data_IF_114319171728
#
_entry.id   IF_114319171728
#
_cell.length_a   1.000
_cell.length_b   1.000
_cell.length_c   1.000
_cell.angle_alpha   90.00
_cell.angle_beta   90.00
_cell.angle_gamma   90.00
#
_symmetry.space_group_name_H-M   'P 1'
#
loop_
_entity.id
_entity.type
_entity.pdbx_description
1 polymer ?
#
# COMPACT_ATOMS: atom_id res chain seq x y z
N UNK A 1 -12.78 14.19 10.89
CA UNK A 1 -12.25 12.96 9.73
C UNK A 1 -11.56 12.48 10.26
N UNK A 2 -11.51 10.91 9.88
CA UNK A 2 -10.91 10.20 10.13
C UNK A 2 -10.81 9.22 8.50
N UNK A 3 -10.14 8.29 8.03
CA UNK A 3 -9.99 7.47 6.71
C UNK A 3 -9.95 5.84 6.94
N UNK A 4 -10.80 5.15 6.87
CA UNK A 4 -10.96 3.60 7.15
C UNK A 4 -9.27 3.54 5.81
N UNK A 5 -8.50 3.12 6.00
CA UNK A 5 -7.50 2.47 5.32
C UNK A 5 -7.29 1.41 4.53
N UNK A 6 -8.23 0.34 4.66
CA UNK A 6 -8.23 -0.95 4.06
C UNK A 6 -9.61 -1.58 4.00
N UNK A 7 -10.14 -1.00 3.00
CA UNK A 7 -11.69 -2.05 2.57
C UNK A 7 -11.73 -2.88 1.55
N UNK A 8 -11.76 -4.07 2.03
CA UNK A 8 -11.92 -5.08 0.87
C UNK A 8 -13.14 -4.88 0.14
N UNK A 9 -12.79 -5.08 -1.25
CA UNK A 9 -13.95 -4.28 -2.14
C UNK A 9 -15.54 -4.94 -2.24
N UNK A 10 -15.03 -6.56 -1.47
CA UNK A 10 -16.69 -7.49 -1.59
C UNK A 10 -17.21 -7.08 -0.09
N UNK A 11 -16.52 -6.60 0.68
CA UNK A 11 -17.07 -6.32 1.75
C UNK A 11 -17.15 -5.05 2.40
N UNK A 12 -17.32 -4.14 0.84
CA UNK A 12 -17.70 -2.38 1.42
C UNK A 12 -19.03 -3.03 2.10
N UNK A 13 -19.80 -2.95 1.91
CA UNK A 13 -21.38 -2.95 2.45
C UNK A 13 -20.86 -3.13 4.30
N UNK A 14 -19.95 -4.12 4.83
CA UNK A 14 -19.81 -4.18 5.89
C UNK A 14 -18.76 -3.00 6.77
N UNK A 15 -18.03 -2.42 5.89
CA UNK A 15 -17.18 -0.96 5.99
C UNK A 15 -18.45 0.33 6.13
N UNK A 16 -19.59 0.26 5.29
CA UNK A 16 -20.13 1.18 5.63
C UNK A 16 -21.57 0.89 6.85
N UNK A 17 -21.73 -0.06 6.85
CA UNK A 17 -22.15 -0.20 7.84
C UNK A 17 -21.50 0.11 9.32
N UNK A 18 -20.42 -0.01 9.32
CA UNK A 18 -19.53 0.07 10.65
C UNK A 18 -19.66 1.68 10.76
N UNK A 19 -19.07 2.16 9.94
CA UNK A 19 -18.89 3.80 9.08
C UNK A 19 -20.76 4.45 9.85
N UNK A 20 -21.30 3.65 9.53
CA UNK A 20 -22.92 4.37 9.93
C UNK A 20 -22.84 5.08 11.46
N UNK A 21 -22.71 3.49 12.32
CA UNK A 21 -22.87 3.49 13.27
C UNK A 21 -21.73 3.72 14.10
N UNK A 22 -20.85 4.85 13.65
CA UNK A 22 -20.13 5.56 13.86
C UNK A 22 -20.27 7.32 14.21
N UNK A 23 -20.29 7.20 15.28
CA UNK A 23 -21.21 8.54 15.74
C UNK A 23 -19.65 10.26 15.39
N UNK A 24 -20.08 10.92 14.81
CA UNK A 24 -19.50 12.15 15.01
C UNK A 24 -18.54 12.73 14.03
N UNK A 25 -17.82 11.63 13.61
CA UNK A 25 -16.72 11.87 12.70
C UNK A 25 -17.38 12.02 11.17
N UNK A 26 -16.60 12.48 10.17
CA UNK A 26 -16.90 12.78 8.58
C UNK A 26 -15.80 11.40 8.40
N UNK A 27 -16.30 10.39 7.62
CA UNK A 27 -15.37 9.35 7.03
C UNK A 27 -15.34 8.86 5.69
N UNK A 28 -14.49 8.31 5.54
CA UNK A 28 -14.26 7.60 4.04
C UNK A 28 -13.05 6.25 4.12
N UNK A 29 -13.49 5.85 3.22
CA UNK A 29 -12.60 4.09 2.59
C UNK A 29 -11.83 4.06 1.53
N UNK A 30 -10.85 3.30 2.04
CA UNK A 30 -9.46 3.26 0.94
C UNK A 30 -9.80 1.59 0.29
N UNK A 31 -10.60 1.38 -0.89
CA UNK A 31 -10.38 0.09 -1.41
C UNK A 31 -9.10 -0.54 -1.92
N UNK A 32 -8.49 -1.59 -1.19
CA UNK A 32 -7.72 -2.29 -1.81
C UNK A 32 -7.21 -2.68 -3.49
N UNK A 33 -6.22 -2.08 -3.74
CA UNK A 33 -6.00 -2.72 -5.17
C UNK A 33 -4.93 -3.62 -5.48
N UNK A 34 -4.02 -3.47 -4.92
CA UNK A 34 -2.71 -3.90 -5.22
C UNK A 34 -2.30 -5.28 -5.42
N UNK A 35 -3.61 -6.25 -4.65
CA UNK A 35 -3.53 -7.61 -5.17
C UNK A 35 -4.93 -8.16 -6.01
N UNK A 36 -5.61 -6.97 -6.72
CA UNK A 36 -6.57 -7.27 -7.14
C UNK A 36 -6.32 -7.83 -9.05
N UNK A 37 -7.30 -9.17 -9.11
CA UNK A 37 -6.49 -9.85 -9.94
C UNK A 37 -6.84 -8.88 -11.71
N UNK A 38 -8.14 -8.65 -11.62
CA UNK A 38 -8.33 -7.23 -13.21
C UNK A 38 -7.27 -6.25 -13.53
N UNK A 39 -7.16 -5.66 -12.18
CA UNK A 39 -5.79 -4.56 -11.92
C UNK A 39 -4.43 -5.35 -12.65
N UNK A 40 -4.03 -6.33 -11.98
CA UNK A 40 -3.04 -7.52 -12.68
C UNK A 40 -2.56 -7.70 -13.83
N UNK A 41 -3.54 -8.14 -14.28
CA UNK A 41 -4.14 -8.80 -15.66
C UNK A 41 -4.00 -7.76 -16.50
N UNK A 42 -4.92 -5.93 -16.31
CA UNK A 42 -4.85 -5.22 -17.36
C UNK A 42 -3.33 -4.26 -17.46
N UNK A 43 -2.70 -4.25 -16.23
CA UNK A 43 -1.43 -3.92 -16.06
C UNK A 43 -0.29 -4.90 -16.83
N UNK A 44 -0.27 -6.23 -16.90
CA UNK A 44 0.79 -6.51 -17.58
C UNK A 44 0.32 -6.39 -18.61
N UNK A 45 -0.65 -6.46 -19.20
CA UNK A 45 -1.16 -6.27 -20.89
C UNK A 45 -0.83 -4.72 -20.85
N UNK A 46 -0.09 -3.67 -20.00
CA UNK A 46 0.03 -2.25 -20.84
C UNK A 46 -1.51 -1.69 -21.17
N UNK A 47 -2.33 -1.89 -20.48
CA UNK A 47 -3.69 -1.44 -20.40
C UNK A 47 -3.84 -0.31 -19.68
N UNK A 48 -3.32 0.86 -19.55
CA UNK A 48 -3.63 1.88 -18.40
C UNK A 48 -4.97 2.27 -18.22
N UNK A 49 -5.84 2.38 -19.78
CA UNK A 49 -7.01 2.69 -19.82
C UNK A 49 -7.94 2.10 -18.91
N UNK A 50 -7.85 0.74 -19.06
CA UNK A 50 -8.49 -0.32 -18.68
C UNK A 50 -8.62 -0.38 -17.22
N UNK A 51 -7.16 -0.17 -17.00
CA UNK A 51 -6.70 -0.38 -15.58
C UNK A 51 -7.66 1.11 -14.59
N UNK A 52 -7.63 2.67 -15.44
CA UNK A 52 -8.35 3.48 -14.85
C UNK A 52 -9.83 3.51 -15.33
N UNK A 53 -10.63 2.87 -16.38
CA UNK A 53 -11.47 2.34 -16.16
C UNK A 53 -12.58 1.46 -14.88
N UNK A 54 -11.46 0.46 -14.71
CA UNK A 54 -11.79 -0.67 -13.61
C UNK A 54 -11.71 -0.04 -12.23
N UNK A 55 -10.71 0.87 -12.01
CA UNK A 55 -10.70 1.72 -11.13
C UNK A 55 -11.44 2.72 -10.59
N UNK A 56 -12.10 3.73 -11.74
CA UNK A 56 -13.22 4.18 -11.45
C UNK A 56 -14.50 3.62 -11.02
N UNK A 57 -14.67 2.39 -11.81
CA UNK A 57 -15.39 1.66 -11.55
C UNK A 57 -16.22 1.09 -10.16
N UNK A 58 -14.49 0.17 -9.83
CA UNK A 58 -15.03 -0.04 -7.88
C UNK A 58 -14.74 1.27 -7.43
N UNK A 59 -14.16 2.30 -7.05
CA UNK A 59 -14.56 3.72 -6.59
C UNK A 59 -16.02 3.83 -6.49
N UNK A 60 -16.72 3.88 -7.54
CA UNK A 60 -18.04 4.30 -7.47
C UNK A 60 -18.68 3.15 -6.86
N UNK A 61 -18.58 1.70 -7.21
CA UNK A 61 -19.26 0.96 -6.70
C UNK A 61 -19.38 0.38 -5.20
N UNK A 62 -18.27 0.88 -4.64
CA UNK A 62 -17.95 0.44 -3.21
C UNK A 62 -17.74 1.33 -2.22
N UNK A 63 -18.01 2.88 -3.13
CA UNK A 63 -18.27 4.31 -2.30
C UNK A 63 -17.02 4.60 -1.95
N UNK A 64 -16.07 4.13 -2.17
CA UNK A 64 -14.45 4.39 -2.06
C UNK A 64 -13.93 5.70 -2.80
N UNK A 65 -12.56 6.24 -1.39
CA UNK A 65 -12.26 7.32 -1.68
C UNK A 65 -11.00 7.82 -2.19
N UNK A 66 -9.95 6.19 -2.26
CA UNK A 66 -8.32 6.50 -2.87
C UNK A 66 -8.06 5.17 -3.30
N UNK A 67 -7.24 4.79 -4.01
CA UNK A 67 -6.43 3.47 -4.59
C UNK A 67 -5.68 3.39 -3.38
N UNK A 68 -6.04 2.70 -2.60
CA UNK A 68 -4.91 1.47 -1.71
C UNK A 68 -4.08 0.52 -2.07
N UNK A 69 -3.16 0.49 -2.05
CA UNK A 69 -1.85 -0.54 -2.88
C UNK A 69 -1.47 -0.69 -1.25
N UNK A 70 -1.69 -2.70 -0.76
CA UNK A 70 -0.96 -3.05 0.53
C UNK A 70 -0.05 -3.96 -0.20
N UNK A 71 1.12 -4.50 0.11
CA UNK A 71 2.12 -5.66 -0.12
C UNK A 71 1.78 -5.91 -1.95
N UNK A 72 2.35 -4.86 -2.64
CA UNK A 72 1.99 -5.27 -4.01
C UNK A 72 2.07 -6.79 -4.65
N UNK A 73 1.33 -7.39 -5.20
CA UNK A 73 1.59 -9.06 -5.01
C UNK A 73 1.48 -10.18 -4.30
N UNK A 74 2.34 -9.23 -3.47
CA UNK A 74 2.38 -10.33 -2.19
C UNK A 74 1.88 -11.14 -1.39
N UNK A 75 0.37 -10.05 -1.19
CA UNK A 75 -0.89 -10.88 -0.96
C UNK A 75 -1.65 -11.71 -1.68
N UNK A 76 -1.44 -11.90 -2.80
CA UNK A 76 -1.86 -12.56 -3.76
C UNK A 76 -1.11 -14.11 -3.90
N UNK A 77 0.51 -14.04 -3.74
CA UNK A 77 1.70 -14.28 -3.63
C UNK A 77 0.82 -15.70 -2.02
N UNK A 78 0.19 -15.28 -1.31
CA UNK A 78 0.15 -15.30 0.03
C UNK A 78 -1.40 -16.70 -0.23
N UNK A 79 -1.90 -16.65 -1.22
CA UNK A 79 -3.23 -17.16 -1.09
C UNK A 79 -2.10 -18.75 -1.74
N UNK A 80 -1.04 -18.98 -1.75
CA UNK A 80 -0.36 -20.07 -2.14
C UNK A 80 0.66 -20.45 -1.37
N UNK A 81 0.97 -19.64 0.21
CA UNK A 81 1.58 -19.62 1.29
C UNK A 81 3.23 -18.75 1.08
N UNK A 82 3.48 -17.67 -0.24
CA UNK A 82 4.40 -17.15 -0.74
C UNK A 82 3.87 -15.93 -0.72
N UNK A 83 5.38 -14.87 -1.05
CA UNK A 83 5.52 -13.58 -0.56
C UNK A 83 6.51 -13.30 -1.71
N UNK A 84 6.12 -11.76 -2.06
CA UNK A 84 7.00 -10.75 -2.38
C UNK A 84 7.84 -9.98 -1.80
N UNK A 85 8.91 -9.71 -1.83
CA UNK A 85 9.73 -9.26 -0.94
C UNK A 85 10.93 -8.03 -1.30
N UNK A 86 10.87 -8.72 -2.59
CA UNK A 86 11.22 -7.38 -3.58
C UNK A 86 10.47 -6.61 -4.38
N UNK A 87 10.83 -5.44 -4.69
CA UNK A 87 9.57 -4.71 -5.81
C UNK A 87 9.70 -5.75 -7.90
N UNK A 88 10.83 -6.32 -7.63
CA UNK A 88 10.63 -7.41 -9.06
C UNK A 88 10.66 -8.78 -8.68
N UNK A 89 10.02 -9.11 -7.49
CA UNK A 89 9.67 -10.62 -7.24
C UNK A 89 8.40 -10.72 -8.41
N UNK A 90 8.25 -11.56 -9.28
CA UNK A 90 7.16 -12.31 -10.16
C UNK A 90 6.03 -12.29 -9.20
N UNK A 91 4.74 -12.05 -9.26
CA UNK A 91 3.53 -12.37 -8.44
C UNK A 91 3.05 -13.98 -9.33
N UNK A 92 3.18 -15.25 -8.80
CA UNK A 92 2.53 -16.05 -9.15
C UNK A 92 1.59 -15.93 -10.29
N UNK A 93 1.30 -16.92 -11.06
CA UNK A 93 0.32 -16.79 -12.05
C UNK A 93 0.17 -15.18 -12.89
N UNK A 94 0.20 -14.52 -12.30
CA UNK A 94 0.29 -13.39 -12.97
C UNK A 94 1.44 -12.62 -13.88
N UNK A 95 2.61 -13.24 -13.35
CA UNK A 95 3.74 -12.82 -13.87
C UNK A 95 4.07 -11.16 -14.55
N UNK A 96 3.83 -10.54 -13.43
CA UNK A 96 3.61 -9.21 -13.42
C UNK A 96 4.27 -9.02 -11.73
N UNK A 97 4.99 -7.90 -11.47
CA UNK A 97 5.99 -7.52 -10.57
C UNK A 97 5.41 -6.36 -9.63
N UNK A 98 6.15 -6.34 -8.37
CA UNK A 98 5.18 -4.87 -6.94
C UNK A 98 5.78 -4.02 -8.32
N UNK A 99 7.01 -3.95 -8.73
CA UNK A 99 6.84 -2.16 -9.29
C UNK A 99 6.48 -1.83 -10.56
N UNK A 100 5.83 -3.00 -11.27
CA UNK A 100 4.92 -2.62 -12.60
C UNK A 100 3.52 -2.32 -11.88
N UNK A 101 3.13 -2.80 -10.88
CA UNK A 101 1.68 -2.78 -10.10
C UNK A 101 1.68 -1.15 -9.80
N UNK A 102 2.41 -0.77 -8.66
CA UNK A 102 3.03 0.64 -8.30
C UNK A 102 2.64 1.22 -9.40
N UNK A 103 3.84 0.87 -10.60
CA UNK A 103 3.86 1.90 -11.11
C UNK A 103 2.35 2.57 -12.19
N UNK A 104 1.79 1.19 -12.60
CA UNK A 104 0.62 1.55 -13.06
C UNK A 104 -0.79 1.81 -12.32
N UNK A 105 -0.92 1.65 -10.87
CA UNK A 105 -1.65 2.17 -10.22
C UNK A 105 -1.12 4.00 -10.06
N UNK A 106 -0.44 4.78 -9.91
CA UNK A 106 -0.23 6.04 -9.63
C UNK A 106 -0.53 6.33 -11.74
N UNK A 107 -0.07 5.47 -12.37
CA UNK A 107 -0.83 6.42 -13.66
C UNK A 107 -2.11 6.15 -13.99
N UNK A 108 -2.89 5.38 -13.32
CA UNK A 108 -4.13 5.50 -13.51
C UNK A 108 -4.76 6.30 -12.71
N UNK A 109 -4.22 6.36 -10.90
CA UNK A 109 -4.58 7.90 -10.16
C UNK A 109 -4.76 8.93 -10.85
N UNK A 110 -3.51 8.71 -11.88
CA UNK A 110 -3.49 10.85 -12.34
C UNK A 110 -4.05 11.09 -13.51
N UNK A 111 -4.22 9.49 -14.22
CA UNK A 111 -5.30 9.44 -15.34
C UNK A 111 -6.98 10.27 -14.72
N UNK A 112 -7.42 9.24 -13.33
CA UNK A 112 -8.41 9.82 -13.33
C UNK A 112 -8.85 10.84 -12.25
N UNK A 113 -7.46 11.52 -12.19
CA UNK A 113 -7.52 12.83 -11.19
C UNK A 113 -7.59 12.98 -10.22
N UNK A 114 -7.21 11.73 -9.12
CA UNK A 114 -7.89 11.89 -8.06
C UNK A 114 -7.49 12.58 -7.21
N UNK A 115 -8.40 12.76 -5.84
CA UNK A 115 -8.14 13.85 -5.00
C UNK A 115 -6.76 13.69 -4.04
N UNK A 116 -6.79 12.03 -3.59
CA UNK A 116 -5.38 11.47 -2.49
C UNK A 116 -4.34 10.87 -4.07
N UNK A 117 -3.46 10.71 -3.65
CA UNK A 117 -2.23 10.07 -4.66
C UNK A 117 -2.66 8.89 -4.38
N UNK A 118 -2.01 7.73 -4.85
CA UNK A 118 -2.01 6.11 -4.28
C UNK A 118 -1.30 5.85 -3.17
N UNK A 119 -1.86 5.25 -2.71
CA UNK A 119 -1.37 5.40 -1.10
C UNK A 119 -1.46 3.61 -0.80
N UNK A 120 0.39 3.94 -0.52
CA UNK A 120 1.28 2.73 -0.64
C UNK A 120 1.49 2.20 1.00
N UNK A 121 1.35 1.04 1.10
CA UNK A 121 2.16 -0.13 2.19
C UNK A 121 2.88 -0.77 1.24
N UNK A 122 4.34 -0.63 0.99
CA UNK A 122 5.13 -1.62 0.16
C UNK A 122 5.64 -3.21 1.32
N UNK A 123 6.09 -3.47 -0.08
CA UNK A 123 6.42 -5.01 0.17
C UNK A 123 7.52 -5.13 1.40
N UNK A 124 8.01 -6.05 1.85
CA UNK A 124 9.02 -6.28 3.05
C UNK A 124 8.56 -5.43 4.38
N UNK A 125 7.96 -5.02 4.40
CA UNK A 125 7.51 -5.13 6.01
C UNK A 125 7.77 -5.42 7.33
N UNK A 126 8.31 -4.83 8.14
CA UNK A 126 8.67 -5.27 9.34
C UNK A 126 9.91 -5.73 9.21
N UNK A 127 10.23 -6.38 8.18
CA UNK A 127 12.38 -7.61 7.75
C UNK A 127 13.62 -6.56 8.00
N UNK A 128 14.41 -6.69 8.87
CA UNK A 128 15.39 -6.01 8.64
C UNK A 128 15.93 -5.67 7.16
N UNK A 129 16.64 -4.77 7.36
CA UNK A 129 17.22 -4.79 5.37
C UNK A 129 15.95 -3.34 4.61
N UNK A 130 15.21 -3.58 5.04
CA UNK A 130 13.63 -3.18 4.05
C UNK A 130 14.17 -1.68 3.72
N UNK A 131 14.77 -0.98 4.41
CA UNK A 131 14.72 0.58 3.83
C UNK A 131 15.22 0.35 2.29
N UNK A 132 16.17 -1.04 2.00
CA UNK A 132 16.09 -1.18 0.44
C UNK A 132 14.72 -0.77 -0.28
N UNK A 133 14.08 -2.32 -0.10
CA UNK A 133 12.72 -2.21 -1.09
C UNK A 133 11.91 -0.92 -1.04
N UNK A 134 11.75 0.31 0.34
CA UNK A 134 11.21 1.22 0.60
C UNK A 134 12.16 2.52 -0.28
N UNK A 135 13.02 2.60 -0.48
CA UNK A 135 13.75 3.63 -1.33
C UNK A 135 13.24 2.92 -2.97
N UNK A 136 13.35 1.73 -3.14
CA UNK A 136 13.13 1.00 -4.53
C UNK A 136 11.78 1.25 -4.72
N UNK A 137 11.10 1.37 -3.92
CA UNK A 137 9.63 1.14 -4.29
C UNK A 137 9.22 3.02 -4.51
N UNK A 138 10.15 3.51 -3.92
CA UNK A 138 9.72 5.56 -3.95
C UNK A 138 10.40 6.05 -5.14
N UNK A 139 11.50 5.25 -5.86
CA UNK A 139 12.01 5.83 -7.07
C UNK A 139 11.03 5.61 -8.32
N UNK A 140 10.56 4.23 -7.82
CA UNK A 140 9.25 4.46 -8.93
C UNK A 140 8.00 5.34 -9.15
N UNK A 141 8.09 6.55 -8.59
CA UNK A 141 7.26 7.76 -8.95
C UNK A 141 8.01 8.98 -9.23
N UNK A 142 9.34 8.66 -9.24
CA UNK A 142 10.45 9.11 -9.73
C UNK A 142 9.48 9.62 -11.14
N UNK A 143 10.14 11.64 -11.97
CA UNK A 143 9.33 11.62 -13.31
C UNK A 143 7.88 12.04 -13.43
N UNK A 144 7.10 11.23 -12.21
CA UNK A 144 5.63 11.65 -12.17
C UNK A 144 5.07 12.41 -11.88
N UNK A 145 4.37 13.59 -12.31
CA UNK A 145 3.67 14.76 -11.76
C UNK A 145 2.40 14.63 -11.24
N UNK A 146 1.50 14.77 -10.68
CA UNK A 146 0.37 14.83 -10.30
C UNK A 146 -0.54 16.06 -11.24
N UNK A 147 -1.78 15.36 -11.63
CA UNK A 147 -2.54 15.62 -12.39
C UNK A 147 -4.10 15.07 -11.91
N UNK A 148 -4.67 17.13 -10.98
CA UNK A 148 -5.59 16.86 -10.63
C UNK A 148 -6.13 18.28 -10.48
N UNK A 149 -7.24 18.39 -10.06
CA UNK A 149 -7.65 19.75 -9.53
C UNK A 149 -7.97 20.58 -8.60
N UNK A 150 -7.58 19.37 -7.20
CA UNK A 150 -7.61 19.64 -6.11
C UNK A 150 -6.03 20.49 -5.23
N UNK A 151 -5.55 20.68 -5.88
CA UNK A 151 -3.99 21.63 -5.52
C UNK A 151 -3.17 19.98 -4.99
N UNK A 152 -3.31 18.95 -5.39
CA UNK A 152 -2.39 17.97 -4.99
C UNK A 152 -0.79 18.19 -5.52
N UNK A 153 -0.25 17.97 -4.59
CA UNK A 153 1.51 18.22 -5.77
C UNK A 153 1.76 16.88 -5.77
N UNK A 154 1.48 15.87 -4.98
CA UNK A 154 2.03 14.26 -4.63
C UNK A 154 1.59 13.53 -5.36
N UNK A 155 2.38 12.30 -5.58
CA UNK A 155 1.80 11.29 -6.49
C UNK A 155 1.33 10.07 -6.17
N UNK A 156 2.48 9.78 -4.78
CA UNK A 156 2.54 8.72 -4.10
C UNK A 156 2.21 9.07 -2.11
N UNK A 157 1.67 8.03 -1.62
CA UNK A 157 1.82 8.49 -0.18
C UNK A 157 2.03 7.71 0.83
N UNK A 158 3.58 6.88 0.97
CA UNK A 158 3.63 6.09 1.51
C UNK A 158 3.29 6.05 3.30
N UNK A 159 2.37 5.23 3.36
CA UNK A 159 1.97 5.08 4.54
C UNK A 159 3.25 4.61 6.24
N UNK A 160 2.85 4.49 7.33
CA UNK A 160 3.54 4.06 8.47
C UNK A 160 5.20 3.64 8.15
N UNK A 161 5.52 4.78 7.61
CA UNK A 161 6.98 4.70 7.35
C UNK A 161 7.45 4.32 8.16
N UNK A 162 7.78 3.89 9.71
CA UNK A 162 8.27 3.55 11.06
C UNK A 162 8.71 1.96 10.05
N UNK A 163 7.60 1.27 9.83
CA UNK A 163 7.79 -0.54 9.72
C UNK A 163 8.48 -0.54 8.24
N UNK A 164 8.80 0.37 7.47
CA UNK A 164 9.62 0.22 6.12
C UNK A 164 10.96 1.35 5.99
N UNK A 165 11.27 1.63 7.50
CA UNK A 165 12.83 2.51 7.88
C UNK A 165 13.83 1.78 8.60
N UNK A 166 13.89 -0.12 7.87
CA UNK A 166 14.63 -0.87 8.98
C UNK A 166 16.14 -1.06 8.62
N UNK A 167 17.15 -1.06 8.96
CA UNK A 167 18.47 -1.50 9.07
C UNK A 167 18.94 -3.39 9.24
N UNK A 168 20.32 -3.31 8.67
CA UNK A 168 20.68 -4.52 9.62
C UNK A 168 20.03 -5.88 8.39
N UNK A 169 20.43 -6.79 8.59
CA UNK A 169 21.01 -8.05 7.53
C UNK A 169 19.79 -9.27 8.66
N UNK A 170 19.16 -9.30 9.66
CA UNK A 170 18.98 -9.71 10.91
C UNK A 170 18.57 -9.36 12.28
N UNK A 171 17.80 -9.59 13.02
CA UNK A 171 17.49 -9.26 14.59
C UNK A 171 18.46 -9.24 15.42
N UNK A 172 19.89 -9.85 15.05
CA UNK A 172 20.91 -9.22 16.26
C UNK A 172 21.45 -8.30 15.61
N UNK A 173 21.62 -7.50 14.67
CA UNK A 173 22.60 -6.18 14.01
C UNK A 173 21.50 -5.27 13.54
N UNK A 174 19.82 -5.36 13.62
CA UNK A 174 19.48 -4.33 13.63
C UNK A 174 19.73 -2.84 13.48
N UNK A 175 19.58 -2.00 12.89
CA UNK A 175 19.69 -0.19 13.32
C UNK A 175 18.69 -0.06 12.47
N UNK A 176 18.22 1.58 12.76
CA UNK A 176 17.18 2.64 11.66
C UNK A 176 17.91 2.88 10.79
N UNK A 177 17.50 3.15 9.99
CA UNK A 177 17.47 3.28 8.43
C UNK A 177 16.49 4.95 8.33
N UNK A 178 15.92 5.07 9.39
CA UNK A 178 15.08 6.62 9.01
C UNK A 178 15.31 7.96 8.35
N UNK A 179 16.81 8.24 8.65
CA UNK A 179 17.55 9.44 8.23
C UNK A 179 17.76 8.95 6.76
N UNK A 180 17.89 7.59 6.14
CA UNK A 180 17.84 7.68 4.88
C UNK A 180 16.90 7.62 3.71
N UNK A 181 15.91 6.84 4.35
CA UNK A 181 14.74 6.97 3.77
C UNK A 181 13.82 8.27 3.81
N UNK A 182 14.10 9.04 5.21
CA UNK A 182 13.70 10.90 5.40
C UNK A 182 14.51 11.63 4.25
N UNK A 183 15.63 11.61 4.11
CA UNK A 183 16.62 12.21 3.40
C UNK A 183 16.40 12.21 1.60
N UNK A 184 15.71 10.69 1.40
CA UNK A 184 15.03 10.58 0.25
C UNK A 184 13.96 11.27 -0.34
N UNK A 185 12.77 11.67 1.09
CA UNK A 185 11.72 11.77 0.75
C UNK A 185 11.45 13.38 0.76
N UNK A 186 12.38 13.82 1.96
CA UNK A 186 12.91 15.38 1.54
C UNK A 186 13.39 16.42 0.49
N UNK A 187 13.87 15.26 -0.33
CA UNK A 187 14.28 15.30 -1.96
C UNK A 187 13.29 15.38 -2.80
N UNK A 188 11.97 15.28 -2.40
CA UNK A 188 11.10 14.43 -3.63
C UNK A 188 9.64 15.25 -3.47
N UNK A 189 9.06 16.06 -3.72
CA UNK A 189 8.06 16.93 -3.26
C UNK A 189 7.29 16.10 -3.60
N UNK A 190 6.97 15.32 -4.69
CA UNK A 190 5.61 14.47 -5.19
C UNK A 190 5.45 12.99 -4.16
N UNK A 191 6.21 13.12 -3.01
CA UNK A 191 6.07 11.91 -2.14
C UNK A 191 5.16 12.42 -0.95
N UNK A 192 4.46 12.05 0.20
CA UNK A 192 4.26 12.64 1.08
C UNK A 192 4.54 10.89 2.16
N UNK A 193 4.62 11.10 3.41
CA UNK A 193 4.53 10.24 3.84
C UNK A 193 3.81 10.58 5.75
N UNK A 194 2.93 8.96 6.24
CA UNK A 194 3.19 9.04 7.79
C UNK A 194 3.54 8.14 8.20
N UNK A 195 3.79 8.46 9.64
CA UNK A 195 4.96 7.94 10.30
C UNK A 195 4.70 6.03 10.82
N UNK A 196 3.22 5.99 12.02
CA UNK A 196 3.16 4.75 12.17
C UNK A 196 3.81 5.27 13.66
N UNK A 197 3.78 5.74 14.54
CA UNK A 197 4.27 6.05 15.42
C UNK A 197 4.17 4.45 16.41
N UNK A 198 5.18 3.72 17.24
CA UNK A 198 4.52 2.93 17.82
C UNK A 198 4.15 3.45 19.18
N UNK A 199 3.39 3.81 19.92
CA UNK A 199 2.66 3.59 21.27
C UNK A 199 3.77 3.61 23.18
N UNK A 200 3.79 2.01 22.37
CA UNK A 200 4.94 1.64 23.84
C UNK A 200 3.75 0.84 24.77
N UNK A 201 2.32 0.20 23.82
CA UNK A 201 1.34 -0.74 24.39
C UNK A 201 1.30 -1.74 24.18
N UNK A 202 0.28 -2.68 24.65
CA UNK A 202 -0.35 -4.00 24.65
C UNK A 202 -1.36 -3.40 23.28
N UNK A 203 -1.22 -4.26 21.76
CA UNK A 203 -2.39 -3.45 20.87
C UNK A 203 -2.24 -4.85 20.00
N UNK A 204 -3.15 -4.84 19.22
CA UNK A 204 -3.57 -5.53 18.10
C UNK A 204 -3.19 -5.17 16.27
N UNK A 205 -2.25 -5.86 15.77
CA UNK A 205 -1.79 -5.62 14.49
C UNK A 205 -3.22 -6.20 13.73
N UNK A 206 -3.73 -6.01 12.54
CA UNK A 206 -4.58 -5.82 11.21
C UNK A 206 -4.53 -5.00 10.03
N UNK A 207 -3.74 -5.91 9.10
CA UNK A 207 -3.56 -5.34 7.55
C UNK A 207 -4.34 -6.21 6.75
N UNK A 208 -3.92 -5.72 5.23
CA UNK A 208 -4.08 -6.29 4.31
C UNK A 208 -2.72 -7.32 3.83
N UNK A 209 -2.00 -7.13 4.78
CA UNK A 209 -0.55 -8.04 4.76
C UNK A 209 -0.96 -9.17 5.13
N UNK A 210 -1.58 -9.80 4.88
CA UNK A 210 -1.98 -11.62 5.20
C UNK A 210 -0.19 -12.35 5.56
N UNK A 211 0.72 -12.21 4.35
CA UNK A 211 1.51 -13.05 4.87
C UNK A 211 2.89 -12.27 6.05
N UNK A 212 2.84 -10.92 6.30
CA UNK A 212 3.40 -10.27 7.17
C UNK A 212 2.54 -11.02 8.85
N UNK A 213 1.35 -10.74 9.00
CA UNK A 213 0.75 -11.33 10.08
C UNK A 213 1.07 -12.72 10.46
N UNK A 214 0.91 -13.47 9.18
CA UNK A 214 1.74 -15.13 9.54
C UNK A 214 2.86 -14.92 10.25
N UNK A 215 3.55 -14.05 9.28
CA UNK A 215 4.93 -14.25 10.29
C UNK A 215 4.93 -14.06 11.69
N UNK A 216 4.48 -12.73 12.06
CA UNK A 216 3.90 -12.23 13.26
C UNK A 216 3.60 -13.14 14.28
N UNK A 217 2.52 -13.88 14.10
CA UNK A 217 2.12 -15.08 14.95
C UNK A 217 3.43 -16.02 15.33
N UNK A 218 4.35 -16.68 13.75
CA UNK A 218 5.11 -17.80 14.16
C UNK A 218 6.41 -16.58 14.80
N UNK A 219 6.48 -15.57 15.12
CA UNK A 219 7.64 -15.28 15.85
C UNK A 219 6.69 -15.04 17.12
N UNK A 220 5.25 -14.53 17.81
CA UNK A 220 4.92 -14.30 19.20
C UNK A 220 4.23 -15.48 19.76
N UNK A 221 4.01 -16.45 18.78
CA UNK A 221 2.61 -17.88 19.13
C UNK A 221 1.40 -16.84 19.59
N UNK A 222 1.26 -15.91 19.32
CA UNK A 222 -0.67 -15.15 20.15
C UNK A 222 -1.10 -15.61 18.76
N UNK A 223 -2.47 -15.71 19.18
CA UNK A 223 -3.98 -15.90 17.95
C UNK A 223 -3.57 -14.89 16.87
N UNK A 224 -4.13 -16.01 15.69
CA UNK A 224 -4.06 -15.24 14.42
C UNK A 224 -5.23 -15.47 13.61
N UNK A 225 -5.96 -14.73 12.58
CA UNK A 225 -7.11 -14.68 12.06
C UNK A 225 -6.67 -14.52 10.65
#
# INVERSE_FOLDING_TARGET
TAMEAAMPPLFSRHVHEEIRDTPIIDEGAFPVFGNNWFVMEYLKNREIENTAAYCAWLLRATKGFAIKVVNPGGTEAWAWGLNCLSVNDPVPYFDITPAEIVKGLIEANEYLGLPHSMHIHPNNLGNPGNYTTTLDTLKIAEGFKAKNKFGREQVMHLTHTQFHSYGGDNWGNFESKAKEVMDYVNKHKNLTVDTGNVTLDETTTMTADGPFEHHLTELNHLKWA
#
